data_IF_082992486713
#
_entry.id   IF_082992486713
#
_cell.length_a   1.000
_cell.length_b   1.000
_cell.length_c   1.000
_cell.angle_alpha   90.00
_cell.angle_beta   90.00
_cell.angle_gamma   90.00
#
_symmetry.space_group_name_H-M   'P 1'
#
loop_
_entity.id
_entity.type
_entity.pdbx_description
1 polymer ?
#
# COMPACT_ATOMS: atom_id res chain seq x y z
N UNK A 1 6.10 -15.57 -20.75
CA UNK A 1 6.26 -15.25 -21.87
C UNK A 1 8.09 -15.11 -22.35
N UNK A 2 8.79 -14.92 -23.22
CA UNK A 2 10.17 -14.48 -22.30
C UNK A 2 10.68 -13.05 -22.12
N UNK A 3 9.62 -12.08 -22.83
CA UNK A 3 9.67 -10.92 -22.14
C UNK A 3 8.72 -10.80 -21.38
N UNK A 4 7.86 -11.42 -20.11
CA UNK A 4 6.88 -11.02 -19.02
C UNK A 4 8.20 -10.82 -17.99
N UNK A 5 7.85 -9.16 -17.53
CA UNK A 5 8.77 -8.77 -16.30
C UNK A 5 7.72 -8.96 -15.00
N UNK A 6 8.29 -9.75 -13.78
CA UNK A 6 7.81 -9.54 -12.93
C UNK A 6 7.32 -7.83 -12.39
N UNK A 7 6.01 -7.79 -11.43
CA UNK A 7 5.98 -6.73 -11.06
C UNK A 7 4.95 -6.86 -9.87
N UNK A 8 4.94 -5.63 -9.22
CA UNK A 8 3.88 -5.65 -8.00
C UNK A 8 2.62 -5.43 -8.34
N UNK A 9 1.37 -6.11 -8.58
CA UNK A 9 0.12 -5.52 -9.14
C UNK A 9 -0.26 -4.78 -7.87
N UNK A 10 -1.02 -3.82 -8.88
CA UNK A 10 -2.01 -3.08 -7.98
C UNK A 10 -3.70 -3.91 -7.42
N UNK A 11 -3.24 -3.63 -6.15
CA UNK A 11 -4.38 -4.24 -5.55
C UNK A 11 -5.49 -4.05 -5.84
N UNK A 12 -7.13 -5.19 -5.83
CA UNK A 12 -8.08 -4.57 -6.09
C UNK A 12 -8.45 -3.26 -5.03
N UNK A 13 -9.30 -1.83 -6.21
CA UNK A 13 -9.32 -0.81 -5.49
C UNK A 13 -10.95 -0.77 -4.69
N UNK A 14 -10.47 -0.15 -3.92
CA UNK A 14 -11.75 0.00 -2.84
C UNK A 14 -11.58 1.98 -2.63
N UNK A 15 -11.02 2.54 -3.04
CA UNK A 15 -10.98 4.24 -3.19
C UNK A 15 -11.94 4.87 -3.54
N UNK A 16 -12.83 4.17 -4.69
CA UNK A 16 -13.96 4.80 -6.16
C UNK A 16 -15.48 4.93 -5.27
N UNK A 17 -15.82 5.68 -5.00
CA UNK A 17 -17.47 6.30 -4.47
C UNK A 17 -17.23 7.29 -5.82
N UNK A 18 -18.76 6.96 -5.95
CA UNK A 18 -19.50 7.85 -6.95
C UNK A 18 -20.29 8.18 -6.54
N UNK A 19 -20.76 9.68 -6.51
CA UNK A 19 -21.66 10.45 -6.41
C UNK A 19 -22.83 10.96 -7.14
N UNK A 20 -23.99 10.82 -6.89
CA UNK A 20 -24.69 11.03 -8.42
C UNK A 20 -25.85 11.93 -7.20
N UNK A 21 -26.00 13.21 -8.01
CA UNK A 21 -26.73 14.85 -7.32
C UNK A 21 -27.35 14.94 -8.22
N UNK A 22 -28.92 14.64 -7.90
CA UNK A 22 -30.26 14.81 -9.06
C UNK A 22 -30.11 14.54 -10.03
N UNK A 23 -29.50 13.14 -10.27
CA UNK A 23 -29.31 12.62 -11.65
C UNK A 23 -27.92 12.66 -12.28
N UNK A 24 -26.95 13.82 -11.99
CA UNK A 24 -26.10 14.52 -12.32
C UNK A 24 -24.68 13.76 -11.27
N UNK A 25 -23.55 13.39 -11.83
CA UNK A 25 -22.59 12.56 -11.19
C UNK A 25 -21.71 14.02 -10.92
N UNK A 26 -21.15 14.06 -9.35
CA UNK A 26 -20.41 14.90 -9.10
C UNK A 26 -18.74 14.57 -9.34
N UNK A 27 -18.31 15.77 -10.48
CA UNK A 27 -16.90 15.75 -10.95
C UNK A 27 -16.05 17.15 -10.52
N UNK A 28 -15.05 16.48 -10.47
CA UNK A 28 -14.34 18.08 -10.28
C UNK A 28 -13.66 18.87 -11.47
N UNK A 29 -14.36 17.84 -13.00
CA UNK A 29 -14.55 18.75 -14.40
C UNK A 29 -15.14 19.14 -14.48
N UNK A 30 -16.73 18.73 -14.14
CA UNK A 30 -17.70 19.17 -14.18
C UNK A 30 -18.48 20.03 -13.13
N UNK A 31 -20.07 20.96 -13.26
CA UNK A 31 -19.91 22.00 -12.95
C UNK A 31 -19.00 23.13 -12.49
N UNK A 32 -19.68 23.54 -11.18
CA UNK A 32 -18.36 24.75 -10.49
C UNK A 32 -17.44 24.74 -8.94
N UNK A 33 -16.38 24.71 -9.51
CA UNK A 33 -15.86 23.80 -8.34
C UNK A 33 -15.50 25.47 -7.79
N UNK A 34 -15.89 25.62 -6.26
CA UNK A 34 -15.90 26.71 -5.93
C UNK A 34 -14.88 27.33 -4.72
N UNK A 35 -14.62 26.19 -3.78
CA UNK A 35 -13.49 25.92 -3.13
C UNK A 35 -12.70 24.13 -3.22
N UNK A 36 -11.17 23.94 -2.87
CA UNK A 36 -11.21 23.07 -2.45
C UNK A 36 -9.63 22.81 -1.80
N UNK A 37 -9.26 22.18 -0.77
CA UNK A 37 -8.19 22.29 0.07
C UNK A 37 -8.40 20.84 0.41
N UNK A 38 -7.04 20.04 0.37
CA UNK A 38 -6.50 18.91 0.43
C UNK A 38 -5.26 18.93 1.51
N UNK A 39 -5.57 18.50 3.02
CA UNK A 39 -4.45 18.04 4.11
C UNK A 39 -3.84 16.53 4.14
N UNK A 40 -2.75 16.71 4.16
CA UNK A 40 -2.44 15.00 5.23
C UNK A 40 -1.45 15.64 6.52
N UNK A 41 -2.41 15.24 7.65
CA UNK A 41 -2.14 15.21 8.75
C UNK A 41 -1.06 14.24 9.58
N UNK A 42 0.44 14.44 9.56
CA UNK A 42 1.67 13.77 9.53
C UNK A 42 1.58 12.69 11.21
N UNK A 43 0.87 13.32 11.59
CA UNK A 43 0.50 13.44 13.40
C UNK A 43 -0.53 11.41 13.54
N UNK A 44 -1.55 11.72 12.47
CA UNK A 44 -2.14 10.83 12.60
C UNK A 44 -2.51 9.53 10.71
N UNK A 45 -1.44 10.42 9.99
CA UNK A 45 -1.60 9.74 8.78
C UNK A 45 -2.84 9.50 7.69
N UNK A 46 -4.37 10.60 8.24
CA UNK A 46 -5.16 11.18 8.03
C UNK A 46 -5.45 11.83 6.78
N UNK A 47 -5.81 11.80 5.57
CA UNK A 47 -5.44 12.59 4.57
C UNK A 47 -7.03 13.08 4.43
N UNK A 48 -7.28 14.42 4.38
CA UNK A 48 -8.91 15.28 4.26
C UNK A 48 -8.37 15.95 2.81
N UNK A 49 -9.77 16.21 2.53
CA UNK A 49 -10.12 16.54 1.32
C UNK A 49 -11.51 17.17 1.33
N UNK A 50 -11.55 18.81 1.52
CA UNK A 50 -12.87 19.59 1.52
C UNK A 50 -13.04 20.08 0.12
N UNK A 51 -14.42 20.47 -0.36
CA UNK A 51 -14.85 20.84 -1.52
C UNK A 51 -16.22 21.37 -1.69
N UNK A 52 -16.30 22.43 -1.91
CA UNK A 52 -17.42 23.25 -2.02
C UNK A 52 -18.07 23.07 -3.61
N UNK A 53 -18.06 22.77 -4.04
CA UNK A 53 -19.39 22.31 -5.68
C UNK A 53 -20.83 22.53 -5.94
N UNK A 54 -21.38 23.40 -7.00
CA UNK A 54 -22.12 23.67 -7.51
C UNK A 54 -22.51 22.36 -8.92
N UNK A 55 -23.42 21.94 -9.01
CA UNK A 55 -23.92 21.03 -10.19
C UNK A 55 -24.47 21.60 -11.21
N UNK A 56 -24.39 21.45 -12.14
CA UNK A 56 -24.39 21.99 -13.67
C UNK A 56 -25.93 22.63 -13.56
N UNK A 57 -27.20 21.84 -13.08
CA UNK A 57 -28.15 21.83 -12.36
C UNK A 57 -28.72 22.87 -11.45
N UNK A 58 -27.19 23.33 -10.75
CA UNK A 58 -27.36 24.55 -9.79
C UNK A 58 -27.37 23.85 -8.25
N UNK A 59 -27.66 22.45 -8.10
CA UNK A 59 -27.15 21.94 -6.53
C UNK A 59 -25.97 22.23 -6.10
N UNK A 60 -25.90 22.89 -4.84
CA UNK A 60 -24.76 23.22 -4.34
C UNK A 60 -24.50 22.24 -3.25
N UNK A 61 -23.31 21.90 -3.24
CA UNK A 61 -22.92 20.79 -2.10
C UNK A 61 -21.44 21.15 -1.12
N UNK A 62 -21.26 21.14 -0.14
CA UNK A 62 -20.18 20.83 0.75
C UNK A 62 -19.79 19.16 1.22
N UNK A 63 -18.59 19.11 0.92
CA UNK A 63 -18.05 17.26 0.96
C UNK A 63 -16.66 17.62 1.84
N UNK A 64 -16.87 16.41 2.58
CA UNK A 64 -15.39 16.13 3.00
C UNK A 64 -15.19 14.77 3.00
N UNK A 65 -14.08 14.65 2.61
CA UNK A 65 -13.70 13.42 2.52
C UNK A 65 -12.30 13.03 3.26
N UNK A 66 -12.27 12.14 4.31
CA UNK A 66 -11.25 11.45 5.30
C UNK A 66 -10.88 10.13 4.92
N UNK A 67 -9.62 9.87 4.90
CA UNK A 67 -9.23 8.35 4.47
C UNK A 67 -7.79 8.72 5.12
N UNK A 68 -7.55 6.52 5.72
CA UNK A 68 -6.47 6.39 6.10
C UNK A 68 -6.04 5.06 5.85
N UNK A 69 -4.74 4.65 5.97
CA UNK A 69 -4.21 3.21 5.75
C UNK A 69 -4.20 3.19 7.41
N UNK A 70 -4.17 1.93 8.30
CA UNK A 70 -4.40 1.77 9.53
C UNK A 70 -2.82 1.20 10.03
N UNK A 71 -1.93 1.84 11.07
CA UNK A 71 -0.55 1.64 11.60
C UNK A 71 -0.89 0.39 12.27
N UNK A 72 -2.09 0.40 12.55
CA UNK A 72 -2.23 -0.44 14.08
C UNK A 72 -2.57 -1.99 13.44
N UNK A 73 -3.60 -1.87 12.60
CA UNK A 73 -3.64 -3.03 11.56
C UNK A 73 -3.53 -2.94 9.62
N UNK A 74 -2.71 -3.50 9.18
CA UNK A 74 -2.01 -3.07 8.38
C UNK A 74 -3.28 -3.84 6.67
N UNK A 75 -4.22 -4.73 7.33
CA UNK A 75 -4.99 -5.03 6.53
C UNK A 75 -6.17 -4.12 6.26
N UNK A 76 -6.11 -3.06 7.07
CA UNK A 76 -7.28 -2.07 6.82
C UNK A 76 -7.18 -0.81 6.64
N UNK A 77 -8.05 -0.39 5.70
CA UNK A 77 -7.96 0.82 5.31
C UNK A 77 -9.39 1.72 5.43
N UNK A 78 -9.48 2.35 5.90
CA UNK A 78 -10.95 3.40 6.06
C UNK A 78 -10.97 4.49 5.39
N UNK A 79 -12.19 4.75 5.21
CA UNK A 79 -12.92 6.41 4.44
C UNK A 79 -13.98 6.75 5.10
N UNK A 80 -14.03 7.75 5.28
CA UNK A 80 -15.49 8.73 6.04
C UNK A 80 -15.66 9.41 4.68
N UNK A 81 -16.79 9.89 4.28
CA UNK A 81 -17.55 11.23 3.54
C UNK A 81 -18.61 11.48 4.10
N UNK A 82 -18.81 12.98 4.32
CA UNK A 82 -19.95 13.93 4.78
C UNK A 82 -20.02 14.65 3.41
N UNK A 83 -21.59 14.61 3.36
CA UNK A 83 -22.31 15.36 2.46
C UNK A 83 -23.29 16.55 3.13
N UNK A 84 -23.23 17.10 2.22
CA UNK A 84 -24.38 18.55 2.80
C UNK A 84 -25.12 19.25 1.67
N UNK A 85 -25.76 19.20 1.33
CA UNK A 85 -26.62 20.02 0.44
C UNK A 85 -26.85 21.76 1.24
N UNK A 86 -26.30 22.70 0.40
CA UNK A 86 -26.19 23.49 1.21
C UNK A 86 -27.16 25.25 0.94
N UNK A 87 -27.91 24.66 -0.67
CA UNK A 87 -28.75 25.78 -1.39
C UNK A 87 -30.18 25.11 -1.67
N UNK A 88 -30.50 23.88 -1.07
CA UNK A 88 -31.65 22.96 -1.94
C UNK A 88 -31.97 21.25 -1.56
N UNK A 89 -32.92 20.88 -1.07
CA UNK A 89 -33.36 19.57 -1.25
C UNK A 89 -32.41 18.81 -1.88
N UNK A 90 -32.10 18.03 -1.50
CA UNK A 90 -31.31 16.52 -3.28
C UNK A 90 -31.74 15.27 -2.91
N UNK A 91 -31.60 14.54 -3.90
CA UNK A 91 -31.48 12.98 -3.91
C UNK A 91 -30.04 12.51 -4.10
N UNK A 92 -29.63 11.85 -3.40
CA UNK A 92 -28.22 11.50 -3.88
C UNK A 92 -28.29 9.95 -3.83
N UNK A 93 -27.35 9.77 -5.07
CA UNK A 93 -27.30 8.20 -5.16
C UNK A 93 -25.74 7.99 -4.63
N UNK A 94 -25.09 6.99 -4.17
CA UNK A 94 -24.03 6.81 -3.93
C UNK A 94 -23.44 5.36 -4.37
N UNK A 95 -22.88 5.08 -5.12
CA UNK A 95 -21.88 3.89 -5.51
C UNK A 95 -20.66 3.66 -5.11
N UNK A 96 -20.46 2.66 -3.72
CA UNK A 96 -19.45 2.25 -3.73
C UNK A 96 -18.95 0.88 -3.27
N UNK A 97 -17.87 0.73 -3.47
CA UNK A 97 -17.28 -0.91 -3.59
C UNK A 97 -16.55 -1.15 -3.58
N UNK A 98 -16.12 -2.31 -4.57
CA UNK A 98 -14.70 -2.79 -4.79
C UNK A 98 -14.55 -2.98 -6.17
N UNK A 99 -13.51 -3.06 -6.73
CA UNK A 99 -13.24 -3.08 -8.13
C UNK A 99 -11.99 -3.81 -8.54
N UNK A 100 -12.11 -4.67 -9.35
CA UNK A 100 -10.86 -5.18 -10.01
C UNK A 100 -10.36 -4.67 -11.24
N UNK A 101 -10.97 -3.92 -11.40
CA UNK A 101 -10.73 -2.87 -13.59
C UNK A 101 -9.39 -2.08 -13.38
N UNK A 102 -8.43 -1.59 -12.14
CA UNK A 102 -7.30 -1.12 -12.22
C UNK A 102 -6.38 -2.32 -12.83
N UNK A 103 -5.14 -1.63 -13.43
CA UNK A 103 -4.02 -1.94 -14.15
C UNK A 103 -3.04 -1.69 -13.49
N UNK A 104 -1.50 -2.25 -14.10
CA UNK A 104 -0.74 -1.57 -14.05
C UNK A 104 -0.13 -1.77 -15.68
N UNK A 105 -0.31 0.17 -15.65
CA UNK A 105 0.34 0.48 -17.07
C UNK A 105 -0.55 -0.87 -18.26
N UNK A 106 -2.12 -0.45 -17.84
CA UNK A 106 -3.03 -1.35 -18.64
C UNK A 106 -2.90 -2.49 -18.78
N UNK A 107 -1.84 -3.43 -17.85
CA UNK A 107 -2.05 -4.74 -17.80
C UNK A 107 -2.41 -5.20 -16.28
N UNK A 108 -3.53 -6.06 -16.75
CA UNK A 108 -4.30 -6.66 -15.68
C UNK A 108 -3.69 -8.09 -15.06
N UNK A 109 -3.87 -7.68 -13.57
CA UNK A 109 -2.93 -8.27 -12.98
C UNK A 109 -3.85 -9.29 -12.00
N UNK A 110 -4.91 -9.16 -12.11
CA UNK A 110 -5.92 -10.01 -10.86
C UNK A 110 -7.14 -10.87 -12.27
N UNK A 111 -7.32 -11.77 -11.78
CA UNK A 111 -8.59 -12.79 -12.72
C UNK A 111 -10.08 -11.77 -11.98
N UNK A 112 -11.06 -12.25 -12.97
CA UNK A 112 -12.40 -12.05 -12.83
C UNK A 112 -12.37 -13.01 -11.44
N UNK A 113 -12.87 -12.16 -10.11
CA UNK A 113 -13.02 -12.91 -8.98
C UNK A 113 -14.87 -13.30 -8.69
N UNK A 114 -14.92 -14.24 -7.41
CA UNK A 114 -16.11 -14.48 -6.79
C UNK A 114 -16.44 -12.69 -6.28
N UNK A 115 -18.13 -12.22 -6.22
CA UNK A 115 -18.35 -11.24 -5.48
C UNK A 115 -19.64 -11.81 -4.90
N UNK A 116 -19.74 -11.74 -3.57
CA UNK A 116 -20.81 -12.20 -2.43
C UNK A 116 -20.84 -11.31 -1.29
N UNK A 117 -21.97 -11.02 -1.13
CA UNK A 117 -22.69 -10.14 -0.26
C UNK A 117 -22.53 -11.39 1.37
N UNK A 118 -22.42 -10.77 2.28
CA UNK A 118 -22.53 -11.62 3.73
C UNK A 118 -22.89 -11.30 4.53
N UNK A 119 -23.80 -11.64 5.53
CA UNK A 119 -24.55 -10.98 6.59
C UNK A 119 -24.03 -9.76 7.27
N UNK A 120 -24.78 -8.91 7.71
CA UNK A 120 -24.55 -7.59 7.78
C UNK A 120 -24.11 -6.96 6.75
N UNK A 121 -24.35 -7.28 5.13
CA UNK A 121 -24.22 -6.17 3.78
C UNK A 121 -22.44 -5.73 3.92
N UNK A 122 -21.70 -6.85 4.81
CA UNK A 122 -20.47 -7.03 4.00
C UNK A 122 -20.36 -7.59 2.42
N UNK A 123 -19.78 -6.37 1.53
CA UNK A 123 -19.06 -7.15 0.33
C UNK A 123 -18.14 -7.73 0.23
N UNK A 124 -18.22 -8.92 -0.06
CA UNK A 124 -16.71 -9.93 -0.17
C UNK A 124 -16.02 -9.90 -2.03
N UNK A 125 -15.02 -9.71 -1.81
CA UNK A 125 -14.45 -9.42 -3.26
C UNK A 125 -13.50 -10.43 -3.42
N UNK A 126 -13.22 -12.16 -4.06
CA UNK A 126 -12.60 -13.23 -4.15
C UNK A 126 -11.38 -12.86 -4.96
N UNK A 127 -10.40 -12.82 -5.54
CA UNK A 127 -9.78 -12.93 -6.76
C UNK A 127 -8.33 -13.64 -6.74
N UNK A 128 -7.58 -13.76 -7.49
CA UNK A 128 -5.98 -14.34 -7.11
C UNK A 128 -5.37 -13.44 -8.56
N UNK A 129 -3.97 -13.67 -8.25
CA UNK A 129 -3.25 -12.65 -9.28
C UNK A 129 -3.00 -14.01 -10.78
N UNK A 130 -3.30 -13.03 -12.12
CA UNK A 130 -3.51 -14.57 -13.24
C UNK A 130 -1.49 -15.11 -13.36
N UNK A 131 -0.94 -15.42 -12.72
CA UNK A 131 0.42 -15.83 -13.17
C UNK A 131 1.33 -16.91 -11.91
N UNK A 132 1.00 -15.72 -10.63
CA UNK A 132 1.33 -16.13 -9.45
C UNK A 132 0.28 -16.93 -8.58
N UNK A 133 -0.83 -16.87 -9.18
CA UNK A 133 -2.38 -18.05 -8.14
C UNK A 133 -2.21 -17.12 -6.58
N UNK A 134 -1.93 -16.12 -6.35
CA UNK A 134 -1.95 -15.51 -4.89
C UNK A 134 -3.24 -15.25 -4.22
N UNK A 135 -4.41 -15.88 -4.33
CA UNK A 135 -5.51 -15.53 -4.23
C UNK A 135 -5.46 -14.19 -2.64
N UNK A 136 -6.34 -13.47 -3.42
CA UNK A 136 -6.67 -12.40 -2.74
C UNK A 136 -8.58 -11.68 -1.91
N UNK A 137 -8.27 -11.73 -1.04
CA UNK A 137 -9.79 -11.84 -0.43
C UNK A 137 -9.91 -9.73 -0.09
N UNK A 138 -10.80 -8.84 -0.67
CA UNK A 138 -11.25 -7.63 -0.10
C UNK A 138 -12.87 -7.99 0.56
N UNK A 139 -12.80 -7.26 1.41
CA UNK A 139 -14.22 -6.82 2.47
C UNK A 139 -13.98 -5.71 2.28
N UNK A 140 -15.74 -5.23 2.39
CA UNK A 140 -15.95 -3.91 2.61
C UNK A 140 -17.77 -3.57 2.90
N UNK A 141 -17.23 -3.04 4.22
CA UNK A 141 -18.73 -2.53 4.61
C UNK A 141 -19.06 -1.17 4.88
N UNK A 142 -20.25 -0.79 4.20
CA UNK A 142 -20.79 0.48 4.18
C UNK A 142 -21.29 0.80 5.77
N UNK A 143 -21.46 2.04 6.68
CA UNK A 143 -22.23 2.32 7.88
C UNK A 143 -22.48 4.39 7.03
N UNK A 144 -23.66 3.98 7.89
CA UNK A 144 -25.03 5.60 7.47
C UNK A 144 -25.22 6.00 8.41
N UNK A 145 -25.19 7.72 8.77
CA UNK A 145 -25.96 8.56 9.85
C UNK A 145 -27.19 8.33 9.28
N UNK A 146 -27.70 8.49 8.22
CA UNK A 146 -29.39 7.54 7.72
C UNK A 146 -29.16 6.65 6.98
N UNK A 147 -30.50 6.30 6.94
CA UNK A 147 -30.80 5.08 6.69
C UNK A 147 -31.16 5.19 5.26
N UNK A 148 -30.32 4.63 3.95
CA UNK A 148 -30.96 4.84 2.44
C UNK A 148 -32.01 4.30 2.15
N UNK A 149 -32.85 5.33 1.50
CA UNK A 149 -34.40 5.05 1.26
C UNK A 149 -34.44 3.79 0.17
N UNK A 150 -32.73 3.28 -0.35
CA UNK A 150 -32.79 2.01 -1.39
C UNK A 150 -31.82 1.94 -1.22
N UNK A 151 -31.65 0.26 -0.75
CA UNK A 151 -29.89 0.17 -0.98
C UNK A 151 -29.95 -1.50 -1.96
N UNK A 152 -29.16 -1.38 -2.62
CA UNK A 152 -29.09 -2.21 -4.02
C UNK A 152 -27.73 -3.12 -4.39
N UNK A 153 -27.29 -4.46 -3.74
CA UNK A 153 -25.75 -4.73 -4.51
C UNK A 153 -26.19 -4.96 -6.25
N UNK A 154 -24.89 -3.93 -6.67
CA UNK A 154 -24.53 -4.16 -8.13
C UNK A 154 -23.02 -4.28 -8.25
N UNK A 155 -23.57 -5.80 -9.02
CA UNK A 155 -22.54 -6.88 -9.46
C UNK A 155 -22.63 -6.28 -11.08
N UNK A 156 -20.98 -5.92 -11.55
CA UNK A 156 -20.95 -5.99 -12.87
C UNK A 156 -19.55 -6.91 -13.30
N UNK A 157 -19.16 -6.09 -14.18
CA UNK A 157 -17.83 -7.19 -14.81
C UNK A 157 -16.62 -6.57 -14.30
N UNK A 158 -16.06 -7.15 -12.82
CA UNK A 158 -15.00 -6.57 -11.91
C UNK A 158 -15.15 -5.45 -11.35
N UNK A 159 -16.24 -5.54 -11.30
CA UNK A 159 -16.94 -4.45 -9.95
C UNK A 159 -17.84 -5.26 -9.11
N UNK A 160 -17.64 -4.89 -7.86
CA UNK A 160 -18.79 -5.12 -6.33
C UNK A 160 -19.22 -3.75 -5.74
N UNK A 161 -20.69 -3.24 -5.73
CA UNK A 161 -21.13 -2.09 -5.81
C UNK A 161 -22.05 -1.91 -4.45
N UNK A 162 -22.04 -1.68 -3.38
CA UNK A 162 -23.31 -1.11 -2.80
C UNK A 162 -23.89 0.09 -3.52
N UNK A 163 -25.12 0.10 -4.00
CA UNK A 163 -25.50 1.13 -4.49
C UNK A 163 -26.47 2.18 -3.67
N UNK A 164 -26.68 3.19 -2.66
CA UNK A 164 -27.67 3.83 -1.72
C UNK A 164 -27.86 4.56 -2.29
N UNK A 165 -29.60 4.92 -2.18
CA UNK A 165 -30.28 6.45 -2.30
C UNK A 165 -30.94 6.97 -1.29
N UNK A 166 -30.55 8.37 -0.91
CA UNK A 166 -30.93 9.32 0.16
C UNK A 166 -31.65 10.84 -0.69
N UNK A 167 -32.44 10.47 0.28
CA UNK A 167 -33.09 11.88 0.36
C UNK A 167 -32.45 13.19 1.53
N UNK A 168 -31.92 13.73 0.92
CA UNK A 168 -31.03 14.95 2.09
C UNK A 168 -32.11 16.12 1.77
N UNK A 169 -32.52 16.73 2.96
CA UNK A 169 -32.97 17.80 3.49
C UNK A 169 -31.91 19.44 2.87
N UNK A 170 -31.94 20.33 2.48
CA UNK A 170 -30.70 21.70 3.00
C UNK A 170 -30.60 21.60 4.40
N UNK A 171 -28.79 21.85 3.96
CA UNK A 171 -28.27 21.85 5.41
C UNK A 171 -28.23 20.39 6.31
N UNK A 172 -28.95 19.48 5.28
CA UNK A 172 -28.56 18.16 6.33
C UNK A 172 -26.98 17.85 6.04
N UNK A 173 -26.15 17.21 6.88
CA UNK A 173 -25.75 16.45 6.52
C UNK A 173 -25.51 14.66 6.45
N UNK A 174 -25.31 13.91 5.56
CA UNK A 174 -25.12 12.48 5.75
C UNK A 174 -23.45 12.16 5.55
N UNK A 175 -23.14 11.53 7.08
CA UNK A 175 -21.87 10.53 6.72
C UNK A 175 -21.83 9.60 6.18
N UNK A 176 -21.41 9.07 5.77
CA UNK A 176 -21.31 7.53 5.03
C UNK A 176 -19.39 6.86 5.82
N UNK A 177 -19.80 5.63 5.91
CA UNK A 177 -18.05 5.57 6.32
C UNK A 177 -18.05 4.20 5.65
N UNK A 178 -16.99 3.68 5.23
CA UNK A 178 -16.48 2.77 4.31
C UNK A 178 -15.10 2.16 4.86
N UNK A 179 -15.73 1.03 5.73
CA UNK A 179 -14.85 0.43 6.20
C UNK A 179 -13.93 -1.07 5.23
N UNK A 180 -12.84 -1.20 5.10
CA UNK A 180 -12.16 -1.82 4.13
C UNK A 180 -11.00 -2.51 4.89
N UNK A 181 -10.81 -4.17 4.48
CA UNK A 181 -9.84 -4.97 4.60
C UNK A 181 -9.55 -5.80 3.42
N UNK A 182 -7.95 -6.16 3.33
CA UNK A 182 -7.71 -7.01 2.58
C UNK A 182 -6.84 -7.60 3.06
N UNK A 183 -6.65 -9.17 2.67
CA UNK A 183 -5.50 -10.39 3.13
C UNK A 183 -5.32 -11.01 1.62
N UNK A 184 -3.99 -11.26 1.84
CA UNK A 184 -3.48 -12.31 0.42
C UNK A 184 -3.18 -13.49 0.89
N UNK A 185 -3.16 -14.46 -0.09
CA UNK A 185 -1.62 -15.51 0.59
C UNK A 185 -0.31 -15.77 0.99
N UNK A 186 -0.19 -14.07 0.92
CA UNK A 186 0.98 -14.18 1.31
C UNK A 186 1.37 -13.35 2.42
N UNK A 187 0.32 -13.73 3.25
CA UNK A 187 0.06 -12.58 4.64
C UNK A 187 1.24 -13.29 6.02
N UNK A 188 1.70 -13.08 6.47
CA UNK A 188 2.46 -13.88 7.30
C UNK A 188 2.41 -14.70 8.25
N UNK A 189 0.60 -14.67 8.57
CA UNK A 189 0.53 -15.98 9.39
C UNK A 189 -0.23 -17.22 8.36
N UNK A 190 -0.20 -16.88 7.16
CA UNK A 190 -0.29 -18.37 6.47
C UNK A 190 1.58 -18.71 5.71
N UNK A 191 2.19 -18.13 6.26
CA UNK A 191 3.77 -18.65 5.60
C UNK A 191 4.46 -19.27 6.68
N UNK A 192 4.95 -20.63 6.18
CA UNK A 192 5.35 -21.29 6.72
C UNK A 192 7.41 -20.67 6.79
N UNK A 193 7.64 -20.93 8.18
CA UNK A 193 9.24 -19.71 8.34
C UNK A 193 10.14 -20.68 7.42
N UNK A 194 10.90 -19.93 6.98
CA UNK A 194 11.70 -19.95 5.96
C UNK A 194 11.45 -20.00 4.50
N UNK A 195 10.08 -20.20 4.24
CA UNK A 195 9.63 -20.24 2.88
C UNK A 195 9.15 -19.00 2.49
N UNK A 196 9.31 -18.47 1.33
CA UNK A 196 8.91 -17.64 0.71
C UNK A 196 6.84 -17.56 0.07
N UNK A 197 6.67 -18.82 0.24
CA UNK A 197 5.37 -19.15 -0.27
C UNK A 197 4.40 -19.38 1.09
N UNK A 198 3.01 -18.52 0.73
CA UNK A 198 2.03 -18.35 1.81
C UNK A 198 1.02 -19.65 1.28
N UNK A 199 -0.08 -19.10 1.61
CA UNK A 199 -0.98 -20.18 0.85
C UNK A 199 -1.29 -20.25 -0.25
N UNK A 200 -2.11 -21.03 -0.99
CA UNK A 200 -3.05 -20.77 -2.27
C UNK A 200 -4.33 -20.85 -2.19
N UNK A 201 -4.56 -21.70 -1.05
CA UNK A 201 -5.75 -21.78 -0.67
C UNK A 201 -6.86 -20.81 -0.32
N UNK A 202 -7.59 -20.51 -1.34
CA UNK A 202 -8.59 -19.02 -1.14
C UNK A 202 -9.57 -18.95 0.13
N UNK A 203 -9.83 -20.20 0.67
CA UNK A 203 -10.89 -20.30 1.79
C UNK A 203 -10.18 -20.30 3.01
N UNK A 204 -8.80 -20.47 3.19
CA UNK A 204 -8.15 -19.51 4.25
C UNK A 204 -8.35 -18.17 4.21
N UNK A 205 -8.21 -17.86 2.98
CA UNK A 205 -7.80 -16.20 2.83
C UNK A 205 -8.86 -15.25 3.11
N UNK A 206 -10.10 -16.09 2.37
CA UNK A 206 -11.45 -15.88 2.33
C UNK A 206 -11.56 -15.53 4.58
N UNK A 207 -11.45 -16.64 5.14
CA UNK A 207 -11.94 -16.76 6.46
C UNK A 207 -11.13 -15.63 7.24
N UNK A 208 -9.93 -15.74 6.84
CA UNK A 208 -8.95 -14.22 7.54
C UNK A 208 -9.84 -13.02 7.36
N UNK A 209 -10.16 -12.63 6.19
CA UNK A 209 -11.16 -11.41 5.79
C UNK A 209 -12.70 -11.51 6.59
N UNK A 210 -13.45 -12.58 6.17
CA UNK A 210 -14.26 -12.56 6.85
C UNK A 210 -14.66 -11.53 8.53
N UNK A 211 -13.22 -12.53 9.19
CA UNK A 211 -13.50 -12.94 10.80
C UNK A 211 -12.98 -11.46 10.99
N UNK A 212 -11.88 -10.32 10.24
CA UNK A 212 -11.71 -9.29 10.30
C UNK A 212 -13.24 -8.30 9.99
N UNK A 213 -13.54 -8.15 9.13
CA UNK A 213 -14.55 -7.65 8.35
C UNK A 213 -15.99 -8.05 9.42
N UNK A 214 -16.11 -8.77 10.02
CA UNK A 214 -17.52 -9.02 10.93
C UNK A 214 -16.99 -7.98 12.18
N UNK A 215 -16.28 -7.36 12.57
CA UNK A 215 -15.52 -6.79 13.66
C UNK A 215 -15.89 -5.39 13.04
N UNK A 216 -16.19 -5.26 12.12
CA UNK A 216 -16.14 -3.29 11.01
C UNK A 216 -18.07 -2.87 11.83
N UNK A 217 -18.73 -4.02 12.21
CA UNK A 217 -20.26 -3.65 12.09
C UNK A 217 -19.95 -2.81 13.82
N UNK A 218 -19.06 -3.40 14.53
CA UNK A 218 -19.10 -2.71 15.95
C UNK A 218 -17.84 -1.99 16.18
N UNK A 219 -17.54 -1.74 14.96
CA UNK A 219 -16.13 -0.73 14.82
C UNK A 219 -16.65 0.55 13.96
N UNK A 220 -16.31 1.89 13.99
CA UNK A 220 -16.80 2.77 12.92
C UNK A 220 -15.18 3.25 12.94
N UNK A 221 -15.17 4.57 11.69
CA UNK A 221 -13.82 4.80 11.51
C UNK A 221 -13.19 5.72 12.47
N UNK A 222 -13.67 6.33 13.45
CA UNK A 222 -13.29 7.40 14.22
C UNK A 222 -12.25 6.34 15.04
N UNK A 223 -12.76 5.53 15.48
CA UNK A 223 -12.21 4.35 16.33
C UNK A 223 -11.32 3.65 15.90
N UNK A 224 -11.16 2.98 14.56
CA UNK A 224 -10.12 2.86 13.88
C UNK A 224 -9.15 3.39 13.47
N UNK A 225 -9.29 5.31 13.44
CA UNK A 225 -8.51 6.21 13.16
C UNK A 225 -7.79 6.41 14.65
N UNK A 226 -8.60 6.45 15.89
CA UNK A 226 -7.92 6.32 17.23
C UNK A 226 -6.47 5.26 17.41
N UNK A 227 -6.96 3.88 16.97
CA UNK A 227 -5.80 3.13 17.15
C UNK A 227 -4.84 3.57 16.35
N UNK A 228 -4.87 3.77 14.88
CA UNK A 228 -3.50 4.17 13.97
C UNK A 228 -2.84 5.35 14.87
N UNK A 229 -3.49 6.01 15.26
CA UNK A 229 -3.53 7.84 15.82
C UNK A 229 -2.21 7.15 17.01
N UNK A 230 -2.66 6.32 17.97
CA UNK A 230 -1.56 5.85 18.93
C UNK A 230 -1.03 5.41 18.28
N UNK A 231 -0.38 4.43 17.59
CA UNK A 231 0.62 4.09 16.57
C UNK A 231 1.77 5.06 16.46
N UNK A 232 0.86 5.59 15.37
CA UNK A 232 1.47 7.11 14.87
C UNK A 232 2.46 8.02 16.18
N UNK A 233 1.18 8.18 17.53
CA UNK A 233 2.06 9.11 18.40
C UNK A 233 3.52 8.56 18.87
N UNK A 234 3.34 7.27 19.06
CA UNK A 234 4.34 6.63 19.95
C UNK A 234 5.71 6.24 18.53
N UNK A 235 5.46 6.28 17.06
CA UNK A 235 6.86 6.69 16.87
C UNK A 235 6.90 8.22 16.59
N UNK A 236 6.62 8.80 16.75
CA UNK A 236 6.77 10.27 16.93
C UNK A 236 7.38 10.59 17.80
N UNK A 237 7.01 10.11 19.14
CA UNK A 237 7.81 10.10 20.20
C UNK A 237 9.15 9.55 20.55
N UNK A 238 9.46 8.93 19.49
CA UNK A 238 10.83 8.23 19.00
C UNK A 238 12.01 8.71 18.21
N UNK A 239 10.45 9.00 16.93
CA UNK A 239 11.50 9.34 15.99
C UNK A 239 11.85 10.73 15.31
N UNK A 240 10.79 11.56 15.98
CA UNK A 240 10.66 13.47 15.75
C UNK A 240 12.10 14.14 15.88
N UNK A 241 12.32 14.58 14.65
CA UNK A 241 13.39 15.13 14.69
C UNK A 241 13.03 16.90 15.01
N UNK A 242 13.50 17.19 15.96
CA UNK A 242 12.92 18.83 15.62
C UNK A 242 14.16 19.73 15.47
N UNK A 243 13.81 20.67 14.24
CA UNK A 243 14.41 21.64 14.05
C UNK A 243 14.58 22.97 14.16
N UNK A 244 15.85 23.93 15.00
CA UNK A 244 15.03 25.03 15.11
C UNK A 244 15.33 26.46 13.59
N UNK A 245 14.36 26.87 13.32
CA UNK A 245 14.90 27.87 12.28
C UNK A 245 13.35 29.05 11.86
N UNK A 246 13.82 30.18 11.47
CA UNK A 246 13.21 30.96 11.38
C UNK A 246 12.26 30.43 10.11
N UNK A 247 12.12 29.29 9.22
CA UNK A 247 11.40 28.71 8.09
C UNK A 247 10.28 27.49 8.92
N UNK A 248 9.38 28.24 9.27
CA UNK A 248 8.13 26.41 9.23
C UNK A 248 8.51 25.68 8.42
N UNK A 249 8.78 25.65 6.94
CA UNK A 249 9.02 25.11 6.28
C UNK A 249 9.88 24.25 6.30
N UNK A 250 11.09 24.15 7.07
CA UNK A 250 12.28 23.06 7.41
C UNK A 250 12.22 21.70 8.18
N UNK A 251 11.00 22.16 9.37
CA UNK A 251 10.45 21.12 10.50
C UNK A 251 9.45 20.48 9.72
N UNK A 252 8.76 21.33 8.84
CA UNK A 252 7.33 20.55 7.95
C UNK A 252 7.97 19.52 6.83
N UNK A 253 8.42 19.93 6.68
CA UNK A 253 10.03 19.35 5.00
C UNK A 253 10.68 17.88 6.07
N UNK A 254 11.19 17.98 7.28
CA UNK A 254 12.03 16.69 8.17
C UNK A 254 10.36 15.79 8.75
N UNK A 255 9.79 16.14 8.89
CA UNK A 255 8.54 15.40 9.71
C UNK A 255 8.24 15.24 8.26
N UNK A 256 7.93 15.28 7.41
CA UNK A 256 7.44 15.04 5.76
C UNK A 256 8.16 13.62 5.20
N UNK A 257 9.49 13.38 5.21
CA UNK A 257 10.58 13.12 4.96
C UNK A 257 10.63 11.18 6.21
N UNK A 258 10.33 11.76 7.52
CA UNK A 258 10.48 10.61 8.56
C UNK A 258 9.13 9.60 8.02
N UNK A 259 8.02 10.73 8.21
CA UNK A 259 6.28 10.12 7.92
C UNK A 259 6.68 9.05 6.59
N UNK A 260 6.85 9.60 5.58
CA UNK A 260 7.57 8.54 4.10
C UNK A 260 8.42 7.77 4.36
N UNK A 261 9.61 7.71 5.30
CA UNK A 261 10.20 7.04 5.79
C UNK A 261 9.47 5.66 6.13
N UNK A 262 8.96 5.73 7.33
CA UNK A 262 7.85 4.92 8.31
C UNK A 262 7.05 4.14 7.58
N UNK A 263 6.18 4.86 6.38
CA UNK A 263 5.36 4.02 5.84
C UNK A 263 6.16 3.03 4.23
N UNK A 264 6.92 3.50 4.02
CA UNK A 264 8.14 2.30 2.99
C UNK A 264 8.33 0.81 3.67
N UNK A 265 8.70 1.28 5.13
CA UNK A 265 9.36 -0.27 5.38
C UNK A 265 8.07 -1.34 6.10
N UNK A 266 8.53 -2.62 6.03
CA UNK A 266 7.84 -3.30 6.61
C UNK A 266 8.68 -3.98 7.35
N UNK A 267 8.80 -3.53 9.02
CA UNK A 267 9.53 -3.76 9.91
C UNK A 267 9.43 -5.41 10.21
N UNK A 268 8.35 -6.13 9.84
CA UNK A 268 8.41 -7.70 10.45
C UNK A 268 8.12 -8.72 9.29
N UNK A 269 8.96 -7.73 7.84
CA UNK A 269 8.33 -9.40 6.72
C UNK A 269 10.07 -9.22 6.26
N UNK A 270 11.14 -9.95 6.19
CA UNK A 270 12.52 -9.58 5.41
C UNK A 270 12.16 -10.32 4.10
N UNK A 271 10.69 -10.62 3.62
CA UNK A 271 10.41 -10.84 2.58
C UNK A 271 10.63 -10.02 1.30
N UNK A 272 10.33 -8.27 1.48
CA UNK A 272 10.00 -7.37 0.97
C UNK A 272 11.34 -6.38 1.23
N UNK A 273 11.58 -6.01 0.30
CA UNK A 273 12.44 -4.20 0.11
C UNK A 273 11.68 -3.46 -0.32
N UNK A 274 12.43 -2.10 0.15
CA UNK A 274 11.80 -0.98 -0.40
C UNK A 274 12.14 -0.78 -2.07
N UNK A 275 11.08 -0.17 -2.78
CA UNK A 275 11.09 0.06 -3.71
C UNK A 275 11.94 1.04 -4.30
N UNK A 276 12.27 1.61 -5.56
CA UNK A 276 12.87 3.06 -5.61
C UNK A 276 12.00 4.43 -5.73
N UNK A 277 10.67 4.37 -5.55
CA UNK A 277 9.84 5.41 -5.18
C UNK A 277 8.98 4.84 -4.13
N UNK A 278 9.53 3.58 -2.89
CA UNK A 278 8.33 3.14 -2.13
C UNK A 278 7.51 2.22 -2.66
N UNK A 279 6.47 2.51 -2.43
CA UNK A 279 5.45 1.62 -3.02
C UNK A 279 4.12 2.15 -3.72
N UNK A 280 4.05 3.46 -3.48
CA UNK A 280 3.71 4.82 -4.55
C UNK A 280 3.25 5.16 -5.71
N UNK A 281 4.11 4.40 -6.36
CA UNK A 281 3.84 4.41 -8.28
C UNK A 281 4.66 2.89 -8.70
N UNK A 282 3.78 3.09 -10.19
CA UNK A 282 4.08 1.87 -10.97
C UNK A 282 5.38 1.80 -11.40
N UNK A 283 5.96 3.01 -11.36
CA UNK A 283 7.66 3.12 -11.83
C UNK A 283 8.66 2.33 -11.14
N UNK A 284 9.64 1.70 -11.94
CA UNK A 284 10.21 0.16 -11.39
C UNK A 284 9.82 -0.62 -10.84
N UNK A 285 8.11 -1.13 -11.19
CA UNK A 285 7.37 -2.16 -10.95
C UNK A 285 7.57 -2.62 -9.58
N UNK A 286 7.78 -2.02 -8.35
CA UNK A 286 8.05 -2.30 -7.32
C UNK A 286 9.33 -3.37 -6.89
N UNK A 287 10.30 -3.30 -7.94
CA UNK A 287 12.00 -3.60 -7.64
C UNK A 287 12.35 -3.08 -6.65
N UNK A 288 13.23 -3.72 -5.43
CA UNK A 288 13.84 -3.29 -4.53
C UNK A 288 15.39 -2.83 -5.36
N UNK A 289 15.77 -1.41 -5.48
CA UNK A 289 16.77 -0.77 -6.04
C UNK A 289 18.15 -1.33 -5.07
N UNK A 290 19.53 -0.58 -5.16
CA UNK A 290 21.02 -0.17 -4.83
C UNK A 290 20.65 1.06 -3.39
N UNK A 291 19.21 1.81 -3.99
CA UNK A 291 19.00 2.81 -3.28
C UNK A 291 18.65 2.87 -1.95
N UNK A 292 17.88 1.68 -1.47
CA UNK A 292 17.47 0.82 -0.48
C UNK A 292 18.97 1.37 0.69
N UNK A 293 20.49 0.88 0.23
CA UNK A 293 21.46 0.39 0.85
C UNK A 293 22.17 1.78 0.63
N UNK A 294 22.17 2.38 0.41
CA UNK A 294 23.04 3.52 0.15
C UNK A 294 22.72 4.63 0.36
N UNK A 295 21.10 4.74 0.76
CA UNK A 295 20.33 6.44 1.00
C UNK A 295 19.26 5.69 2.26
N UNK A 296 18.75 5.31 2.66
CA UNK A 296 17.88 4.47 3.56
C UNK A 296 18.55 3.73 4.37
N UNK A 297 18.99 2.92 4.42
CA UNK A 297 19.81 2.13 5.23
C UNK A 297 20.89 2.61 6.60
N UNK A 298 21.56 3.75 5.81
CA UNK A 298 22.29 4.74 7.18
C UNK A 298 21.23 5.50 7.96
N UNK A 299 19.89 6.03 7.68
CA UNK A 299 18.82 5.83 8.27
C UNK A 299 18.34 5.22 9.45
N UNK A 300 17.62 3.98 9.34
CA UNK A 300 17.45 2.58 9.84
C UNK A 300 18.75 2.07 10.72
N UNK A 301 20.01 2.02 10.72
CA UNK A 301 21.22 1.78 11.10
C UNK A 301 20.79 2.90 12.38
N UNK A 302 21.13 3.96 12.07
CA UNK A 302 21.23 4.75 13.31
C UNK A 302 19.83 4.97 14.39
N UNK A 303 18.90 4.64 13.67
CA UNK A 303 17.84 5.23 14.62
C UNK A 303 16.55 4.33 14.87
N UNK A 304 16.34 2.82 13.69
CA UNK A 304 15.98 1.64 13.94
C UNK A 304 16.70 0.41 13.58
N UNK A 305 17.85 -0.19 14.22
CA UNK A 305 18.53 -1.32 13.88
C UNK A 305 17.43 -2.72 13.26
N UNK A 306 16.55 -2.79 14.00
CA UNK A 306 15.16 -3.68 13.42
C UNK A 306 15.18 -3.61 12.08
N UNK A 307 14.25 -2.58 11.81
CA UNK A 307 14.09 -2.45 10.52
C UNK A 307 15.40 -2.71 9.61
N UNK A 308 16.74 -1.91 9.63
CA UNK A 308 18.00 -2.29 9.40
C UNK A 308 17.89 -3.62 9.15
N UNK A 309 17.84 -4.52 9.71
CA UNK A 309 18.20 -5.53 10.24
C UNK A 309 16.94 -6.40 9.06
N UNK A 310 16.02 -6.03 9.22
CA UNK A 310 14.90 -6.77 8.12
C UNK A 310 14.98 -6.33 6.51
N UNK A 311 15.60 -5.53 6.17
CA UNK A 311 16.07 -4.92 4.58
C UNK A 311 17.27 -5.88 4.55
N UNK A 312 18.29 -5.83 5.49
CA UNK A 312 18.93 -6.55 5.32
C UNK A 312 18.71 -8.24 5.13
N UNK A 313 17.96 -8.80 5.92
CA UNK A 313 17.59 -10.00 5.43
C UNK A 313 16.57 -9.61 4.30
N UNK A 314 15.89 -9.42 3.76
CA UNK A 314 15.44 -9.08 2.18
C UNK A 314 17.24 -9.81 0.86
N UNK A 315 18.19 -8.52 1.29
CA UNK A 315 19.12 -8.88 0.65
C UNK A 315 19.84 -10.76 0.61
N UNK A 316 19.55 -10.88 2.07
CA UNK A 316 19.96 -11.97 2.29
C UNK A 316 19.28 -13.90 1.70
N UNK A 317 18.14 -13.55 1.88
CA UNK A 317 17.28 -14.09 1.24
C UNK A 317 17.06 -14.26 -0.81
N UNK A 318 17.60 -13.09 -1.00
CA UNK A 318 17.80 -12.86 -2.49
C UNK A 318 19.10 -13.61 -2.78
N UNK A 319 20.10 -13.72 -2.37
CA UNK A 319 21.23 -14.14 -2.44
C UNK A 319 21.14 -15.54 -3.02
N UNK A 320 20.68 -16.63 -2.86
CA UNK A 320 20.57 -18.21 -3.89
C UNK A 320 20.15 -17.80 -5.17
N UNK A 321 18.86 -17.18 -5.65
CA UNK A 321 18.68 -16.29 -7.01
C UNK A 321 20.01 -15.35 -7.53
N UNK A 322 20.43 -14.52 -6.92
CA UNK A 322 21.67 -13.93 -7.29
C UNK A 322 22.90 -14.81 -7.72
N UNK A 323 23.43 -15.80 -6.74
CA UNK A 323 24.12 -16.59 -6.83
C UNK A 323 23.88 -17.72 -8.66
N UNK A 324 22.57 -18.09 -8.67
CA UNK A 324 22.30 -18.95 -9.70
C UNK A 324 22.12 -18.06 -11.07
N UNK A 325 21.82 -16.64 -11.11
CA UNK A 325 22.03 -16.06 -11.99
C UNK A 325 23.34 -15.47 -12.67
N UNK A 326 24.11 -15.24 -11.42
CA UNK A 326 25.75 -15.40 -12.16
C UNK A 326 26.22 -16.56 -12.72
N UNK A 327 25.44 -17.47 -11.98
CA UNK A 327 26.40 -18.70 -13.03
C UNK A 327 25.88 -19.09 -14.14
N UNK A 328 24.57 -18.48 -14.33
CA UNK A 328 23.69 -18.49 -15.75
C UNK A 328 24.65 -17.65 -16.55
N UNK A 329 25.08 -16.38 -16.44
CA UNK A 329 25.99 -15.22 -16.86
C UNK A 329 26.84 -15.36 -17.40
N UNK A 330 27.72 -16.40 -16.96
CA UNK A 330 29.21 -16.99 -17.16
C UNK A 330 29.88 -16.12 -16.23
N UNK A 331 29.63 -15.23 -15.18
CA UNK A 331 30.44 -14.48 -14.46
C UNK A 331 30.63 -15.05 -12.85
N UNK A 332 31.88 -15.11 -12.70
CA UNK A 332 32.42 -15.57 -11.47
C UNK A 332 32.12 -14.73 -10.40
N UNK A 333 31.21 -14.77 -9.61
CA UNK A 333 30.56 -14.55 -8.03
C UNK A 333 28.92 -14.76 -7.98
N UNK A 334 28.58 -14.04 -7.08
CA UNK A 334 27.31 -13.30 -6.91
C UNK A 334 26.48 -12.03 -7.95
N UNK A 335 25.91 -11.97 -8.76
CA UNK A 335 25.18 -11.43 -9.19
C UNK A 335 24.25 -10.60 -8.36
N UNK A 336 23.98 -9.65 -8.09
CA UNK A 336 22.73 -9.11 -7.40
C UNK A 336 22.04 -7.78 -8.50
N UNK A 337 21.35 -7.56 -8.98
CA UNK A 337 21.07 -6.91 -9.64
C UNK A 337 20.43 -5.73 -9.44
N UNK A 338 20.47 -4.36 -10.23
CA UNK A 338 20.42 -3.35 -9.58
C UNK A 338 18.52 -3.42 -9.33
N UNK A 339 17.68 -4.43 -9.65
CA UNK A 339 16.02 -3.90 -9.24
C UNK A 339 15.59 -5.63 -8.91
N UNK A 340 15.30 -5.56 -7.94
CA UNK A 340 15.01 -7.19 -7.29
C UNK A 340 13.78 -7.18 -6.85
N UNK A 341 12.93 -7.95 -7.76
CA UNK A 341 11.56 -8.39 -7.32
C UNK A 341 11.84 -9.74 -6.25
N UNK A 342 10.62 -10.20 -5.95
CA UNK A 342 10.10 -11.13 -4.84
C UNK A 342 9.84 -12.27 -5.58
N UNK A 343 9.33 -12.45 -6.77
CA UNK A 343 9.03 -13.34 -7.42
C UNK A 343 10.46 -13.87 -8.36
N UNK A 344 11.72 -15.21 -7.69
CA UNK A 344 12.21 -16.22 -8.17
C UNK A 344 11.78 -16.60 -9.08
N UNK A 345 11.85 -16.45 -10.52
CA UNK A 345 11.65 -17.36 -11.76
C UNK A 345 11.25 -16.61 -12.94
N UNK A 346 12.09 -15.53 -13.23
CA UNK A 346 12.16 -14.95 -14.81
C UNK A 346 12.62 -13.75 -15.15
N UNK A 347 13.38 -13.53 -16.36
CA UNK A 347 14.30 -12.67 -16.14
C UNK A 347 13.72 -11.39 -16.25
N UNK A 348 14.33 -10.42 -15.14
CA UNK A 348 14.04 -8.88 -15.57
C UNK A 348 14.57 -8.45 -16.36
N UNK A 349 14.48 -7.76 -17.11
CA UNK A 349 15.77 -6.78 -18.57
C UNK A 349 15.70 -5.75 -17.79
N UNK A 350 16.59 -5.43 -15.98
CA UNK A 350 16.86 -4.34 -15.94
C UNK A 350 17.78 -4.16 -16.33
N UNK A 351 18.24 -2.80 -16.48
CA UNK A 351 18.92 -1.83 -17.73
C UNK A 351 19.77 -2.12 -16.97
N UNK A 352 21.12 -3.02 -17.27
CA UNK A 352 22.44 -3.68 -16.80
C UNK A 352 23.58 -2.05 -16.40
N UNK A 353 23.43 -1.79 -15.94
CA UNK A 353 24.37 -0.74 -14.97
C UNK A 353 25.78 -2.15 -14.98
N UNK A 354 26.15 -2.32 -16.26
CA UNK A 354 27.81 -2.87 -16.17
C UNK A 354 28.71 -2.08 -15.54
N UNK A 355 28.84 -2.23 -13.62
CA UNK A 355 30.21 -1.87 -13.40
C UNK A 355 31.24 -2.95 -14.45
N UNK A 356 32.20 -2.14 -15.32
CA UNK A 356 33.18 -2.62 -15.92
C UNK A 356 34.28 -2.36 -15.40
N UNK A 357 34.43 -3.68 -14.46
CA UNK A 357 35.65 -4.28 -14.21
C UNK A 357 36.19 -4.88 -15.76
N UNK A 358 37.09 -4.44 -16.36
CA UNK A 358 37.96 -4.63 -17.08
C UNK A 358 39.09 -5.34 -16.32
N UNK A 359 38.44 -7.46 -16.81
CA UNK A 359 40.06 -7.96 -16.17
C UNK A 359 41.17 -7.25 -16.44
N UNK A 360 41.64 -6.74 -15.09
CA UNK A 360 43.42 -6.63 -14.92
C UNK A 360 43.45 -7.83 -15.10
N UNK A 361 44.63 -8.38 -15.41
CA UNK A 361 45.68 -9.53 -15.44
C UNK A 361 45.60 -10.05 -14.05
N UNK A 362 45.84 -11.41 -13.87
CA UNK A 362 45.83 -11.89 -12.32
C UNK A 362 47.55 -11.24 -11.78
N UNK A 363 47.57 -10.63 -10.37
CA UNK A 363 48.09 -10.85 -10.03
C UNK A 363 47.99 -12.09 -8.59
N UNK A 364 49.64 -13.12 -8.17
CA UNK A 364 49.01 -13.97 -7.76
C UNK A 364 49.28 -13.65 -6.11
N UNK A 365 48.03 -13.76 -5.38
CA UNK A 365 48.26 -13.78 -3.90
C UNK A 365 47.03 -13.61 -3.14
N UNK A 366 45.69 -13.58 -4.28
CA UNK A 366 44.32 -12.79 -3.55
C UNK A 366 43.82 -14.23 -3.58
N UNK A 367 43.39 -14.77 -2.13
CA UNK A 367 41.88 -15.75 -2.08
C UNK A 367 41.02 -15.26 -2.61
N UNK A 368 39.95 -16.01 -3.39
CA UNK A 368 38.77 -16.25 -3.87
C UNK A 368 37.35 -15.72 -2.86
N UNK A 369 37.71 -15.71 -1.58
CA UNK A 369 36.71 -15.18 -0.77
C UNK A 369 37.15 -13.89 -0.90
N UNK A 370 37.55 -13.07 -0.82
CA UNK A 370 38.13 -11.43 -0.80
C UNK A 370 37.23 -10.70 -1.42
N UNK A 371 36.97 -11.26 -2.69
CA UNK A 371 35.96 -10.58 -3.81
C UNK A 371 34.46 -10.34 -3.46
N UNK A 372 33.59 -11.41 -2.86
CA UNK A 372 31.92 -11.55 -2.43
C UNK A 372 32.48 -10.61 -1.56
N UNK A 373 33.48 -10.62 -0.44
CA UNK A 373 33.26 -9.55 0.67
C UNK A 373 33.57 -8.08 0.31
N UNK A 374 33.89 -7.46 -1.04
CA UNK A 374 33.71 -6.04 -1.39
C UNK A 374 32.61 -5.69 -1.25
N UNK A 375 31.39 -6.28 -2.45
CA UNK A 375 30.37 -5.87 -2.23
C UNK A 375 29.02 -5.96 -0.93
N UNK A 376 29.82 -7.15 -0.61
CA UNK A 376 28.64 -7.64 0.74
C UNK A 376 29.70 -7.08 2.00
N UNK A 377 30.90 -6.27 1.58
CA UNK A 377 31.55 -5.87 2.44
C UNK A 377 31.13 -4.34 3.72
N UNK A 378 30.65 -3.75 2.60
CA UNK A 378 29.35 -2.66 3.49
C UNK A 378 28.50 -3.17 4.10
N UNK A 379 27.73 -4.72 3.74
CA UNK A 379 26.67 -4.85 4.45
C UNK A 379 27.18 -5.70 5.63
N UNK A 380 28.22 -6.54 5.62
CA UNK A 380 29.12 -6.92 7.01
C UNK A 380 29.84 -6.50 7.59
N UNK A 381 29.89 -5.26 7.38
CA UNK A 381 30.77 -4.04 8.31
C UNK A 381 29.33 -3.59 9.04
N UNK A 382 28.83 -3.51 8.39
CA UNK A 382 27.56 -2.49 8.80
C UNK A 382 26.92 -3.50 10.27
N UNK A 383 27.04 -5.13 9.94
CA UNK A 383 26.75 -5.80 10.49
C UNK A 383 27.59 -6.07 12.30
N UNK A 384 28.93 -5.66 11.93
CA UNK A 384 30.06 -5.99 12.56
C UNK A 384 29.61 -4.40 13.96
N UNK A 385 29.19 -3.28 13.49
CA UNK A 385 28.57 -2.38 14.40
C UNK A 385 27.51 -2.91 15.19
N UNK A 386 26.61 -3.12 15.04
CA UNK A 386 25.53 -3.80 16.08
C UNK A 386 25.94 -4.49 17.51
N UNK A 387 25.71 -4.05 18.48
CA UNK A 387 26.80 -4.32 19.73
C UNK A 387 25.29 -6.16 19.99
N UNK A 388 27.05 -6.63 20.32
CA UNK A 388 26.02 -8.18 20.36
C UNK A 388 25.32 -7.89 22.21
N UNK A 389 24.07 -7.96 21.88
CA UNK A 389 23.05 -8.10 23.04
C UNK A 389 22.93 -9.64 23.07
N UNK A 390 23.87 -10.10 23.74
CA UNK A 390 23.71 -11.51 24.11
C UNK A 390 22.68 -11.42 25.80
N UNK A 391 21.49 -11.60 25.40
CA UNK A 391 21.05 -12.31 26.89
C UNK A 391 19.69 -12.91 25.75
#
# INVERSE_FOLDING_TARGET
>A
MPDEVTELPNLPDVTAMEFIVNGERFAMDQGTLQSYLRTLDLHTGEATRTVQWKSPAGAALELTFRRFVSLDNEHIAAFSVEVTPTNQDIELVVNSGISTRNSNTGSQHCVEGEMRMLPGGILRLMTHTNESNVPISVHCLHKFSAEPSESLPVIERRRFVGRYTFRLAKGQTLRIEKLTCYHTGRDLPFTVYGQQRGTTNPDIVAAAGDALAAKFADTGYDALLAASAKKWAAYWAEQDVQIESDDSFDQLGMRFALYHLNIMIKRDDDRVGIGAKGMTGEGYKGHSFWDTEMFLMPYYLLTDPAAAKTLLGYRWRSLPGAFKKGQREWLSGCYVPLGECMAGRRRSNAALLRCGYRHRQEQPGFDRYDRAAYLCGYCLECLAVLPSHRR
#
